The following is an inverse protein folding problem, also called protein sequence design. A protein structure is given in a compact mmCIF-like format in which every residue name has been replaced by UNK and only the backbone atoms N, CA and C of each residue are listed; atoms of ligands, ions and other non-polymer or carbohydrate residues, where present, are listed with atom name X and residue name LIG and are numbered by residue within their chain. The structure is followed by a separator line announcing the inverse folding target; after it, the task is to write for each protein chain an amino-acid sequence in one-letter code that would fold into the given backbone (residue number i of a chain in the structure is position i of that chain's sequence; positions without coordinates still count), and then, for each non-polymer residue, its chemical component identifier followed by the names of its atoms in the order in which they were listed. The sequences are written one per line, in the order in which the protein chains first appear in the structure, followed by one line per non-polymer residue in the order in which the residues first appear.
data_IF_624969173655
#
_entry.id   IF_624969173655
#
_cell.length_a   1.000
_cell.length_b   1.000
_cell.length_c   1.000
_cell.angle_alpha   90.00
_cell.angle_beta   90.00
_cell.angle_gamma   90.00
#
_symmetry.space_group_name_H-M   'P 1'
#
loop_
_entity.id
_entity.type
_entity.pdbx_description
1 polymer ?
#
# COMPACT_ATOMS: atom_id res chain seq x y z
N UNK A 1 19.69 22.63 -0.27
CA UNK A 1 20.35 22.37 0.73
C UNK A 1 20.04 21.06 1.82
N UNK A 2 19.31 20.48 1.91
CA UNK A 2 18.40 19.57 2.34
C UNK A 2 19.46 18.06 1.86
N UNK A 3 19.65 18.20 0.25
CA UNK A 3 20.56 16.89 0.22
C UNK A 3 21.72 17.04 0.54
N UNK A 4 22.71 18.55 0.64
CA UNK A 4 24.23 18.07 0.89
C UNK A 4 24.27 17.87 2.51
N UNK A 5 23.88 18.01 3.52
CA UNK A 5 23.32 17.29 4.53
C UNK A 5 23.35 16.03 4.80
N UNK A 6 22.76 15.47 3.81
CA UNK A 6 22.34 13.70 3.93
C UNK A 6 23.96 12.89 3.29
N UNK A 7 24.83 13.74 2.48
CA UNK A 7 25.84 13.44 2.02
C UNK A 7 27.15 13.52 3.41
N UNK A 8 27.04 14.55 3.89
CA UNK A 8 27.79 14.99 4.72
C UNK A 8 28.58 13.68 5.74
N UNK A 9 27.21 13.05 6.06
CA UNK A 9 27.63 12.47 7.35
C UNK A 9 27.84 10.88 6.80
N UNK A 10 28.01 10.36 5.51
CA UNK A 10 28.92 9.69 5.01
C UNK A 10 30.48 9.33 5.39
N UNK A 11 30.91 10.56 6.32
CA UNK A 11 32.62 10.21 6.27
C UNK A 11 32.64 10.00 7.98
N UNK A 12 33.22 8.42 7.83
CA UNK A 12 33.63 7.85 8.84
C UNK A 12 33.47 7.56 10.40
N UNK A 13 32.38 6.88 10.72
CA UNK A 13 32.00 6.36 11.93
C UNK A 13 33.79 5.98 12.68
N UNK A 14 33.37 6.57 14.19
CA UNK A 14 34.43 6.21 14.76
C UNK A 14 34.37 4.85 15.75
N UNK A 15 35.21 4.09 15.11
CA UNK A 15 34.55 2.34 16.19
C UNK A 15 34.37 2.15 17.62
N UNK A 16 33.26 2.51 17.82
CA UNK A 16 32.19 1.94 18.94
C UNK A 16 32.11 0.94 19.41
N UNK A 17 33.25 0.64 20.28
CA UNK A 17 33.46 -0.76 20.69
C UNK A 17 32.37 -1.74 21.38
N UNK A 18 31.44 -2.16 21.30
CA UNK A 18 30.18 -2.55 22.01
C UNK A 18 30.48 -4.00 22.70
N UNK A 19 30.68 -3.39 23.68
CA UNK A 19 31.01 -4.65 24.90
C UNK A 19 30.03 -5.70 24.62
N UNK A 20 30.00 -6.98 24.12
CA UNK A 20 29.00 -8.21 24.06
C UNK A 20 28.87 -8.65 25.62
N UNK A 21 27.70 -8.04 26.59
CA UNK A 21 27.16 -9.03 27.56
C UNK A 21 25.99 -9.85 27.10
N UNK A 22 26.85 -11.25 26.94
CA UNK A 22 26.10 -12.29 26.31
C UNK A 22 24.64 -12.21 27.70
N UNK A 23 23.80 -12.27 27.09
CA UNK A 23 22.26 -12.33 27.66
C UNK A 23 21.79 -14.05 27.34
N UNK A 24 21.36 -14.38 28.38
CA UNK A 24 21.23 -16.09 28.20
C UNK A 24 19.98 -16.45 27.46
N UNK A 25 20.19 -17.50 26.87
CA UNK A 25 18.56 -17.64 26.22
C UNK A 25 17.25 -17.99 27.07
N UNK A 26 16.52 -17.25 26.79
CA UNK A 26 15.02 -17.64 27.77
C UNK A 26 14.61 -18.25 26.37
N UNK A 27 14.28 -19.93 26.67
CA UNK A 27 13.20 -20.73 25.80
C UNK A 27 11.81 -20.53 25.74
N UNK A 28 11.78 -19.52 24.32
CA UNK A 28 10.09 -19.11 24.27
C UNK A 28 9.55 -20.45 23.36
N UNK A 29 8.88 -21.35 24.26
CA UNK A 29 8.06 -22.63 23.46
C UNK A 29 6.85 -21.90 22.44
N UNK A 30 7.32 -22.45 21.35
CA UNK A 30 6.09 -22.16 20.38
C UNK A 30 5.15 -22.52 20.39
N UNK A 31 3.96 -22.24 20.05
CA UNK A 31 2.67 -22.39 20.61
C UNK A 31 1.75 -22.13 19.26
N UNK A 32 2.28 -23.89 18.91
CA UNK A 32 1.08 -24.27 17.75
C UNK A 32 -0.01 -24.24 18.05
N UNK A 33 -0.80 -23.21 17.26
CA UNK A 33 -2.46 -23.62 17.26
C UNK A 33 -2.61 -24.34 16.60
N UNK A 34 -3.34 -25.38 16.62
CA UNK A 34 -3.73 -26.16 15.10
C UNK A 34 -5.26 -26.02 15.93
N UNK A 35 -5.36 -25.43 14.30
CA UNK A 35 -6.89 -25.33 13.90
C UNK A 35 -7.31 -26.69 13.19
N UNK A 36 -8.74 -27.09 14.07
CA UNK A 36 -9.30 -28.22 13.67
C UNK A 36 -10.53 -27.87 13.23
N UNK A 37 -10.39 -28.12 11.87
CA UNK A 37 -11.46 -28.10 10.87
C UNK A 37 -12.15 -29.29 10.63
N UNK A 38 -13.56 -28.49 11.54
CA UNK A 38 -14.58 -29.94 11.56
C UNK A 38 -15.49 -29.58 10.05
N UNK A 39 -15.27 -30.81 9.50
CA UNK A 39 -16.18 -31.00 8.21
C UNK A 39 -17.52 -31.56 8.91
N UNK A 40 -19.00 -31.21 8.64
CA UNK A 40 -19.98 -31.67 8.76
C UNK A 40 -20.24 -31.69 7.43
N UNK A 41 -20.31 -33.24 6.98
CA UNK A 41 -21.13 -34.05 6.43
C UNK A 41 -22.84 -34.00 6.92
N UNK A 42 -24.16 -33.27 6.20
CA UNK A 42 -25.12 -33.62 6.48
C UNK A 42 -25.76 -34.49 4.88
N UNK A 43 -25.98 -35.51 5.58
CA UNK A 43 -27.04 -36.09 4.27
C UNK A 43 -28.37 -35.96 4.75
N UNK A 44 -28.56 -35.54 3.39
CA UNK A 44 -29.95 -35.67 3.05
C UNK A 44 -30.89 -36.96 2.59
N UNK A 45 -31.35 -37.51 3.50
CA UNK A 45 -31.83 -38.98 2.74
C UNK A 45 -33.59 -38.07 2.44
N UNK A 46 -33.40 -38.86 1.08
CA UNK A 46 -34.76 -38.77 -0.06
C UNK A 46 -35.50 -40.36 0.72
N UNK A 47 -36.58 -39.82 0.98
CA UNK A 47 -37.74 -40.85 0.76
C UNK A 47 -39.18 -40.20 0.45
N UNK A 48 -39.41 -41.36 -0.62
CA UNK A 48 -40.56 -40.85 -1.43
C UNK A 48 -41.67 -41.61 -1.15
N UNK A 49 -42.89 -41.88 -1.73
CA UNK A 49 -43.99 -42.73 -1.83
C UNK A 49 -45.67 -41.98 -0.89
N UNK A 50 -46.37 -41.54 -1.80
CA UNK A 50 -47.25 -41.85 -3.15
C UNK A 50 -48.68 -41.85 -2.47
N UNK A 51 -49.34 -42.02 -4.02
CA UNK A 51 -50.79 -42.20 -4.50
C UNK A 51 -51.69 -41.28 -3.82
N UNK A 52 -52.27 -40.80 -4.29
CA UNK A 52 -53.93 -41.18 -5.15
C UNK A 52 -54.93 -40.32 -4.93
N UNK A 53 -55.42 -39.44 -6.26
CA UNK A 53 -56.64 -39.13 -6.76
C UNK A 53 -57.59 -38.74 -5.90
N UNK A 54 -58.45 -37.75 -6.05
CA UNK A 54 -59.80 -37.94 -7.00
C UNK A 54 -60.60 -36.47 -6.97
N UNK A 55 -61.22 -36.38 -8.28
CA UNK A 55 -61.33 -35.36 -9.12
C UNK A 55 -62.93 -34.59 -8.35
N UNK A 56 -62.98 -33.57 -8.09
CA UNK A 56 -64.27 -32.55 -8.41
C UNK A 56 -64.20 -31.71 -9.37
N UNK A 57 -64.91 -31.49 -10.22
CA UNK A 57 -65.37 -30.28 -11.52
C UNK A 57 -66.22 -28.99 -10.21
N UNK A 58 -65.69 -27.88 -10.53
CA UNK A 58 -66.78 -27.02 -11.18
C UNK A 58 -66.85 -25.29 -10.87
N UNK A 59 -66.65 -24.85 -12.19
CA UNK A 59 -67.48 -23.47 -12.41
C UNK A 59 -66.18 -22.21 -12.36
N UNK A 60 -66.20 -21.63 -13.14
CA UNK A 60 -65.74 -20.34 -14.08
C UNK A 60 -66.36 -19.18 -13.01
N UNK A 61 -65.79 -18.40 -12.44
CA UNK A 61 -65.68 -16.93 -12.63
C UNK A 61 -64.52 -15.53 -12.73
N UNK A 62 -64.38 -15.23 -13.57
CA UNK A 62 -63.12 -14.10 -14.05
C UNK A 62 -62.73 -13.05 -12.94
N UNK A 63 -61.91 -12.48 -12.71
CA UNK A 63 -61.48 -11.79 -12.06
C UNK A 63 -59.81 -11.98 -10.95
N UNK A 64 -58.98 -11.96 -12.19
CA UNK A 64 -57.24 -11.52 -11.64
C UNK A 64 -56.56 -11.10 -12.43
N UNK A 65 -56.26 -10.68 -13.44
CA UNK A 65 -55.24 -10.24 -14.51
C UNK A 65 -54.35 -8.75 -13.83
N UNK A 66 -55.06 -8.16 -12.29
CA UNK A 66 -54.02 -6.88 -12.17
C UNK A 66 -53.50 -7.53 -10.74
N UNK A 67 -53.08 -8.78 -10.43
CA UNK A 67 -52.64 -9.39 -9.23
C UNK A 67 -50.92 -10.34 -9.92
N UNK A 68 -51.33 -10.77 -10.69
CA UNK A 68 -49.99 -11.45 -11.13
C UNK A 68 -48.75 -10.60 -12.18
N UNK A 69 -49.26 -9.30 -12.63
CA UNK A 69 -48.14 -8.30 -12.72
C UNK A 69 -47.47 -8.29 -11.49
N UNK A 70 -48.30 -7.83 -10.80
CA UNK A 70 -47.80 -7.05 -9.27
C UNK A 70 -46.65 -8.22 -8.63
N UNK A 71 -47.46 -9.33 -8.34
CA UNK A 71 -46.12 -10.26 -8.15
C UNK A 71 -44.53 -10.99 -8.97
N UNK A 72 -45.07 -11.01 -10.26
CA UNK A 72 -43.84 -10.89 -11.20
C UNK A 72 -43.10 -9.56 -11.14
N UNK A 73 -43.73 -8.77 -10.95
CA UNK A 73 -42.28 -7.41 -10.74
C UNK A 73 -42.02 -7.48 -9.74
N UNK A 74 -42.61 -7.80 -8.13
CA UNK A 74 -41.96 -7.61 -7.31
C UNK A 74 -40.98 -8.57 -7.36
N UNK A 75 -41.52 -10.28 -7.57
CA UNK A 75 -40.41 -11.23 -7.31
C UNK A 75 -39.00 -11.08 -8.87
N UNK A 76 -39.40 -10.68 -9.92
CA UNK A 76 -38.59 -10.33 -10.86
C UNK A 76 -37.35 -8.66 -10.36
N UNK A 77 -37.69 -7.63 -9.47
CA UNK A 77 -37.34 -6.87 -8.23
C UNK A 77 -36.19 -7.37 -7.47
N UNK A 78 -36.65 -8.44 -6.91
CA UNK A 78 -36.07 -8.89 -5.61
C UNK A 78 -35.18 -9.69 -6.33
N UNK A 79 -35.21 -10.85 -6.95
CA UNK A 79 -33.90 -11.55 -7.99
C UNK A 79 -33.04 -10.34 -8.47
N UNK A 80 -33.47 -9.61 -9.47
CA UNK A 80 -32.47 -8.54 -9.80
C UNK A 80 -31.55 -7.91 -8.64
N UNK A 81 -32.44 -7.54 -7.33
CA UNK A 81 -31.31 -6.96 -6.16
C UNK A 81 -30.59 -7.91 -5.61
N UNK A 82 -30.51 -9.45 -5.22
CA UNK A 82 -30.06 -10.52 -4.99
C UNK A 82 -28.81 -10.71 -5.54
N UNK A 83 -29.21 -10.64 -6.97
CA UNK A 83 -28.17 -10.75 -8.28
C UNK A 83 -27.03 -9.43 -7.96
N UNK A 84 -27.71 -8.36 -8.42
CA UNK A 84 -26.32 -7.05 -7.88
C UNK A 84 -25.77 -7.15 -6.47
N UNK A 85 -26.48 -7.60 -5.95
CA UNK A 85 -25.25 -7.99 -4.55
C UNK A 85 -24.55 -9.15 -4.40
N UNK A 86 -25.43 -10.20 -5.52
CA UNK A 86 -23.75 -11.15 -5.17
C UNK A 86 -22.73 -10.56 -6.03
N UNK A 87 -23.06 -10.07 -7.15
CA UNK A 87 -21.70 -9.25 -8.08
C UNK A 87 -20.92 -9.06 -7.00
N UNK A 88 -21.39 -7.83 -6.26
CA UNK A 88 -21.21 -6.64 -5.50
C UNK A 88 -20.62 -7.27 -4.46
N UNK A 89 -21.11 -8.28 -4.04
CA UNK A 89 -20.17 -9.36 -2.67
C UNK A 89 -18.93 -10.33 -3.40
N UNK A 90 -18.84 -10.29 -5.00
CA UNK A 90 -17.94 -11.45 -5.26
C UNK A 90 -16.33 -10.30 -5.94
N UNK A 91 -16.81 -8.82 -5.40
CA UNK A 91 -15.65 -8.25 -6.48
C UNK A 91 -15.42 -7.79 -4.67
N UNK A 92 -15.88 -7.66 -3.41
CA UNK A 92 -15.66 -7.35 -2.60
C UNK A 92 -14.54 -8.71 -2.04
N UNK A 93 -14.74 -9.23 -2.03
CA UNK A 93 -13.84 -10.52 -1.70
C UNK A 93 -12.54 -10.91 -2.66
N UNK A 94 -12.55 -10.07 -4.29
CA UNK A 94 -11.40 -10.45 -4.69
C UNK A 94 -10.24 -8.84 -4.06
N UNK A 95 -10.99 -7.88 -3.72
CA UNK A 95 -10.66 -6.65 -3.19
C UNK A 95 -9.95 -6.74 -2.13
N UNK A 96 -10.44 -7.62 -0.91
CA UNK A 96 -10.20 -8.12 0.17
C UNK A 96 -9.05 -9.15 0.44
N UNK A 97 -8.90 -9.87 -0.90
CA UNK A 97 -8.05 -11.28 -1.07
C UNK A 97 -7.20 -9.90 -1.37
N UNK A 98 -6.59 -8.67 -2.03
CA UNK A 98 -5.73 -8.22 -2.56
C UNK A 98 -5.08 -7.11 -1.51
N UNK A 99 -5.68 -6.97 -0.26
CA UNK A 99 -5.50 -6.18 1.05
C UNK A 99 -4.68 -6.98 1.90
N UNK A 100 -3.24 -7.21 1.32
CA UNK A 100 -2.67 -8.04 2.47
C UNK A 100 -0.75 -7.48 1.96
N UNK A 101 -0.35 -7.77 3.19
CA UNK A 101 1.48 -6.97 2.74
C UNK A 101 2.22 -8.02 2.43
N UNK A 102 1.80 -9.76 2.08
CA UNK A 102 2.71 -10.72 1.01
C UNK A 102 2.49 -10.36 0.41
N UNK A 103 3.16 -9.95 -0.91
CA UNK A 103 3.56 -10.58 -2.20
C UNK A 103 3.38 -12.10 -2.52
N UNK A 104 3.13 -12.76 -3.57
CA UNK A 104 3.11 -14.12 -3.72
C UNK A 104 3.53 -14.20 -5.60
N UNK A 105 3.55 -15.41 -5.89
CA UNK A 105 3.32 -15.52 -7.14
C UNK A 105 1.93 -15.24 -7.97
N UNK A 106 1.15 -15.06 -6.99
CA UNK A 106 -0.69 -14.70 -7.90
C UNK A 106 -0.68 -13.20 -7.52
N UNK A 107 -0.18 -12.26 -7.25
CA UNK A 107 -0.47 -11.04 -6.62
C UNK A 107 -0.57 -10.91 -7.45
N UNK A 108 -0.05 -10.35 -9.32
CA UNK A 108 -0.21 -9.80 -10.07
C UNK A 108 -1.81 -10.04 -10.97
N UNK A 109 -1.77 -11.65 -10.73
CA UNK A 109 -3.28 -12.19 -11.23
C UNK A 109 -4.58 -11.75 -10.29
N UNK A 110 -3.98 -11.57 -9.75
CA UNK A 110 -5.20 -11.55 -8.10
C UNK A 110 -5.27 -10.05 -8.28
N UNK A 111 -4.88 -8.56 -8.78
CA UNK A 111 -4.43 -7.62 -8.50
C UNK A 111 -5.37 -7.35 -10.11
N UNK A 112 -5.20 -8.03 -11.27
CA UNK A 112 -5.75 -7.87 -12.37
C UNK A 112 -7.13 -8.42 -12.08
N UNK A 113 -7.43 -9.11 -11.86
CA UNK A 113 -8.56 -10.34 -11.40
C UNK A 113 -9.56 -9.08 -10.64
N UNK A 114 -9.55 -8.39 -9.84
CA UNK A 114 -9.85 -7.80 -9.01
C UNK A 114 -10.25 -6.44 -9.09
N UNK A 115 -9.20 -6.15 -10.38
CA UNK A 115 -9.68 -5.12 -11.61
C UNK A 115 -11.34 -4.95 -12.91
N UNK A 116 -10.72 -6.28 -12.76
CA UNK A 116 -11.48 -6.76 -14.18
C UNK A 116 -13.07 -7.15 -13.74
N UNK A 117 -13.07 -7.43 -12.66
CA UNK A 117 -14.63 -7.79 -11.85
C UNK A 117 -14.79 -6.21 -11.66
N UNK A 118 -14.38 -5.66 -10.60
CA UNK A 118 -14.86 -4.11 -10.48
C UNK A 118 -15.19 -3.45 -11.86
N UNK A 119 -14.15 -3.41 -12.97
CA UNK A 119 -14.75 -2.61 -14.11
C UNK A 119 -15.84 -3.41 -14.67
N UNK A 120 -15.98 -4.53 -14.87
CA UNK A 120 -17.38 -5.01 -15.26
C UNK A 120 -18.83 -4.61 -14.43
N UNK A 121 -18.66 -4.28 -13.11
CA UNK A 121 -19.91 -3.89 -12.22
C UNK A 121 -20.39 -2.65 -13.02
N UNK A 122 -21.75 -2.39 -12.49
CA UNK A 122 -22.53 -1.20 -13.12
C UNK A 122 -22.22 0.12 -12.18
N UNK A 123 -22.70 1.44 -12.30
CA UNK A 123 -22.51 2.38 -11.11
C UNK A 123 -23.50 1.91 -9.57
N UNK A 124 -24.38 1.31 -10.67
CA UNK A 124 -25.27 0.50 -9.12
C UNK A 124 -24.54 -0.43 -8.34
N UNK A 125 -24.24 -1.19 -8.77
CA UNK A 125 -23.60 -2.38 -8.17
C UNK A 125 -22.69 -2.23 -7.73
N UNK A 126 -21.56 -1.51 -8.17
CA UNK A 126 -20.20 -0.26 -7.01
C UNK A 126 -21.05 -0.08 -6.12
N UNK A 127 -22.05 0.33 -5.95
CA UNK A 127 -22.38 1.61 -4.40
C UNK A 127 -22.61 0.27 -3.79
N UNK A 128 -22.75 -0.94 -4.22
CA UNK A 128 -23.27 -2.08 -2.84
C UNK A 128 -22.23 -2.83 -2.43
N UNK A 129 -20.64 -2.82 -3.02
CA UNK A 129 -19.76 -3.11 -2.52
C UNK A 129 -19.46 -2.91 -1.52
N UNK A 130 -19.31 -4.16 -0.42
CA UNK A 130 -18.85 -3.62 1.03
C UNK A 130 -17.96 -5.20 1.62
N UNK A 131 -16.63 -4.39 2.18
CA UNK A 131 -16.19 -6.07 2.28
C UNK A 131 -15.11 -5.59 3.99
N UNK A 132 -14.24 -6.71 4.32
CA UNK A 132 -13.64 -5.76 5.47
C UNK A 132 -12.69 -4.69 4.95
N UNK A 133 -12.31 -4.99 4.08
CA UNK A 133 -10.99 -3.77 2.93
C UNK A 133 -12.33 -2.69 2.26
N UNK A 134 -13.17 -3.92 1.32
CA UNK A 134 -13.67 -3.34 0.45
C UNK A 134 -14.79 -2.05 0.31
N UNK A 135 -14.74 -0.79 0.02
CA UNK A 135 -16.05 0.18 0.05
C UNK A 135 -16.13 0.54 -1.46
N UNK A 136 -17.69 1.01 -1.85
CA UNK A 136 -17.78 1.36 -2.70
C UNK A 136 -16.47 2.82 -3.35
N UNK A 137 -15.83 3.16 -2.91
CA UNK A 137 -14.51 4.22 -2.91
C UNK A 137 -13.56 3.64 -3.43
N UNK A 138 -13.42 2.38 -3.12
CA UNK A 138 -12.12 1.65 -3.05
C UNK A 138 -11.45 2.00 -4.37
N UNK A 139 -11.84 1.93 -5.40
CA UNK A 139 -11.50 2.22 -6.88
C UNK A 139 -11.67 3.32 -7.54
N UNK A 140 -13.19 3.54 -6.94
CA UNK A 140 -14.05 4.90 -7.57
C UNK A 140 -13.38 6.25 -7.04
N UNK A 141 -12.81 6.68 -6.08
CA UNK A 141 -12.32 7.38 -4.89
C UNK A 141 -11.11 8.67 -6.33
N UNK A 142 -12.00 9.94 -6.93
CA UNK A 142 -11.29 11.26 -7.04
C UNK A 142 -9.70 11.10 -6.33
N UNK A 143 -8.35 10.06 -6.63
CA UNK A 143 -6.84 10.43 -5.95
C UNK A 143 -6.28 10.85 -7.25
N UNK A 144 -6.75 11.80 -8.23
CA UNK A 144 -5.51 12.21 -8.77
C UNK A 144 -5.52 11.63 -10.44
N UNK A 145 -4.68 12.30 -11.14
CA UNK A 145 -3.97 11.65 -12.29
C UNK A 145 -2.46 10.94 -12.46
N UNK A 146 -2.57 9.68 -12.59
CA UNK A 146 -2.17 8.75 -12.00
C UNK A 146 -0.88 9.03 -13.34
N UNK A 147 -1.37 9.34 -14.59
CA UNK A 147 -0.29 9.25 -15.69
C UNK A 147 0.93 10.52 -15.19
N UNK A 148 0.62 11.34 -13.98
CA UNK A 148 1.93 12.13 -14.00
C UNK A 148 2.67 11.91 -12.82
N UNK A 149 2.77 10.44 -12.65
CA UNK A 149 3.46 9.58 -11.83
C UNK A 149 5.03 9.03 -12.80
N UNK A 150 5.49 8.93 -12.46
CA UNK A 150 6.67 8.03 -12.64
C UNK A 150 7.12 6.45 -11.33
N UNK A 151 7.08 5.21 -11.82
CA UNK A 151 7.17 4.31 -10.90
C UNK A 151 8.88 3.93 -10.65
N UNK A 152 9.24 4.74 -11.48
CA UNK A 152 10.95 4.54 -11.26
C UNK A 152 11.29 3.19 -11.52
N UNK A 153 10.83 2.56 -12.16
CA UNK A 153 11.40 1.48 -12.23
C UNK A 153 12.05 0.77 -13.05
N UNK A 154 12.78 1.18 -13.80
CA UNK A 154 13.06 1.30 -15.29
C UNK A 154 14.32 0.40 -14.91
N UNK A 155 14.69 0.01 -16.52
CA UNK A 155 16.13 -1.17 -16.39
C UNK A 155 17.18 -0.33 -17.00
N UNK A 156 18.53 -0.96 -17.28
CA UNK A 156 19.44 -0.43 -18.15
C UNK A 156 20.25 0.85 -17.90
N UNK A 157 20.16 1.20 -16.13
CA UNK A 157 20.40 1.84 -15.53
C UNK A 157 21.98 2.51 -15.13
N UNK A 158 22.77 1.88 -15.73
CA UNK A 158 24.51 1.61 -15.67
C UNK A 158 24.85 1.13 -13.93
N UNK A 159 25.65 1.46 -13.31
CA UNK A 159 26.33 1.37 -12.52
C UNK A 159 26.11 1.56 -10.79
N UNK A 160 25.36 2.74 -11.02
CA UNK A 160 25.30 3.41 -10.03
C UNK A 160 24.08 4.04 -9.60
N UNK A 161 23.26 3.68 -8.29
CA UNK A 161 22.05 3.82 -8.44
C UNK A 161 21.47 4.27 -6.80
N UNK A 162 20.52 4.78 -6.52
CA UNK A 162 20.34 5.62 -5.35
C UNK A 162 18.50 4.87 -5.91
N UNK A 163 18.33 4.07 -4.56
CA UNK A 163 17.19 3.10 -4.43
C UNK A 163 16.12 4.31 -3.24
N UNK A 164 15.11 4.99 -3.49
CA UNK A 164 14.53 6.61 -2.98
C UNK A 164 13.39 4.47 -2.47
N UNK A 165 13.19 4.35 -0.69
CA UNK A 165 12.30 3.71 -0.59
C UNK A 165 11.17 4.57 0.82
N UNK A 166 10.02 4.51 0.16
CA UNK A 166 8.64 4.85 1.05
C UNK A 166 7.86 4.08 1.44
N UNK A 167 7.07 4.48 2.24
CA UNK A 167 5.95 3.68 2.74
C UNK A 167 5.44 3.48 1.99
N UNK A 168 4.94 4.78 0.72
CA UNK A 168 3.87 4.31 -0.24
C UNK A 168 2.88 5.21 -0.33
N UNK A 169 1.89 5.73 -0.93
CA UNK A 169 0.57 6.42 -0.77
C UNK A 169 -0.34 5.48 -2.22
N UNK A 170 -1.27 5.63 -2.27
CA UNK A 170 -2.08 5.33 -3.38
C UNK A 170 -2.92 6.18 -4.24
N UNK A 171 -2.83 7.78 -3.31
CA UNK A 171 -3.69 8.88 -3.91
C UNK A 171 -2.40 9.16 -4.68
N UNK A 172 -2.91 9.53 -5.93
CA UNK A 172 -1.63 10.23 -6.99
C UNK A 172 -1.45 11.18 -6.97
N UNK A 173 -2.45 12.09 -6.16
CA UNK A 173 -1.67 13.44 -6.50
C UNK A 173 -1.02 13.94 -5.04
N UNK A 174 -1.04 12.97 -4.03
CA UNK A 174 -0.15 13.10 -2.82
C UNK A 174 1.55 12.08 -3.81
N UNK A 175 0.96 10.83 -4.56
CA UNK A 175 2.41 10.16 -4.73
C UNK A 175 2.83 11.46 -5.71
N UNK A 176 2.57 12.08 -6.44
CA UNK A 176 3.16 13.08 -7.39
C UNK A 176 3.84 14.45 -6.78
N UNK A 177 3.36 15.03 -5.78
CA UNK A 177 3.49 16.27 -5.25
C UNK A 177 4.71 15.57 -4.17
N UNK A 178 4.22 14.33 -2.99
CA UNK A 178 5.20 14.83 -2.02
C UNK A 178 6.81 13.36 -2.66
N UNK A 179 5.89 12.35 -2.91
CA UNK A 179 6.98 11.30 -3.15
C UNK A 179 7.79 11.14 -4.36
N UNK A 180 7.19 11.69 -5.45
CA UNK A 180 7.89 11.90 -6.51
C UNK A 180 8.75 13.33 -6.74
N UNK A 181 8.14 14.45 -5.96
CA UNK A 181 9.12 15.59 -5.05
C UNK A 181 10.16 15.51 -4.92
N UNK A 182 10.34 14.35 -4.04
CA UNK A 182 11.47 14.15 -3.41
C UNK A 182 12.63 13.30 -4.38
N UNK A 183 12.03 12.29 -4.71
CA UNK A 183 12.81 12.01 -5.95
C UNK A 183 13.37 12.36 -6.99
N UNK A 184 12.58 13.56 -7.69
CA UNK A 184 13.35 14.10 -8.71
C UNK A 184 14.32 15.47 -7.79
N UNK A 185 14.39 15.69 -6.51
CA UNK A 185 15.04 16.93 -6.07
C UNK A 185 16.39 16.06 -5.62
N UNK A 186 16.28 14.36 -5.22
CA UNK A 186 17.61 13.49 -5.50
C UNK A 186 17.76 13.38 -6.79
N UNK A 187 17.49 13.37 -7.56
CA UNK A 187 18.33 12.69 -9.10
C UNK A 187 18.33 14.50 -9.28
N UNK A 188 18.09 15.73 -9.12
CA UNK A 188 18.18 16.50 -10.01
C UNK A 188 20.18 16.83 -9.07
N UNK A 189 19.93 16.54 -7.73
CA UNK A 189 21.45 17.06 -7.15
C UNK A 189 22.20 15.42 -7.27
N UNK A 190 21.99 14.76 -7.64
CA UNK A 190 22.67 13.61 -7.86
C UNK A 190 22.43 13.06 -9.77
N UNK A 191 23.03 13.70 -10.76
CA UNK A 191 22.60 13.75 -12.01
C UNK A 191 23.46 12.53 -12.34
N UNK A 192 24.54 11.70 -12.30
CA UNK A 192 25.27 11.12 -12.68
C UNK A 192 24.81 9.32 -11.98
N UNK A 193 24.04 9.52 -11.08
CA UNK A 193 23.43 8.37 -10.50
C UNK A 193 21.78 8.07 -11.10
N UNK A 194 21.79 6.80 -11.28
CA UNK A 194 19.83 6.61 -11.33
C UNK A 194 19.18 6.95 -9.77
N UNK A 195 17.89 6.89 -10.37
CA UNK A 195 17.07 7.15 -8.86
C UNK A 195 15.98 6.24 -9.33
N UNK A 196 15.66 4.94 -8.59
CA UNK A 196 14.86 4.44 -8.77
C UNK A 196 13.90 4.11 -7.65
N UNK A 197 12.40 4.01 -7.09
CA UNK A 197 11.42 4.00 -6.49
C UNK A 197 11.56 2.53 -5.17
N UNK A 198 11.02 2.08 -4.69
CA UNK A 198 10.19 1.23 -3.78
C UNK A 198 9.58 1.42 -2.83
N UNK A 199 8.44 0.93 -2.79
CA UNK A 199 7.49 0.74 -1.69
C UNK A 199 7.21 -0.04 -0.83
N UNK A 200 7.35 -0.08 0.69
CA UNK A 200 7.31 -0.89 2.14
C UNK A 200 5.90 -1.90 2.04
N UNK A 201 5.02 -0.87 2.01
CA UNK A 201 3.59 -1.37 2.03
C UNK A 201 2.94 -2.06 0.61
N UNK A 202 3.04 -3.48 0.96
CA UNK A 202 2.55 -4.01 -0.46
C UNK A 202 1.06 -4.15 -0.22
N UNK A 203 0.16 -3.71 0.41
CA UNK A 203 -0.97 -3.18 0.13
C UNK A 203 -1.34 -1.59 -0.98
N UNK A 204 -0.37 -0.98 -0.47
CA UNK A 204 -0.70 0.47 -1.31
C UNK A 204 0.13 -0.06 -2.60
N UNK A 205 0.82 -0.85 -2.98
CA UNK A 205 1.43 -1.57 -4.77
C UNK A 205 -0.05 -1.99 -5.12
N UNK A 206 -0.48 -3.06 -4.26
CA UNK A 206 -1.59 -3.96 -5.04
C UNK A 206 -2.81 -3.18 -5.41
N UNK A 207 -3.22 -1.95 -4.53
CA UNK A 207 -4.10 -0.80 -4.56
C UNK A 207 -3.58 -0.33 -6.01
N UNK A 208 -2.53 0.03 -6.14
CA UNK A 208 -2.36 0.59 -7.52
C UNK A 208 -2.36 0.19 -8.85
N UNK A 209 -1.49 -1.31 -8.42
CA UNK A 209 -1.53 -1.92 -9.45
C UNK A 209 -3.30 -2.56 -10.38
N UNK A 210 -3.96 -2.97 -9.17
CA UNK A 210 -5.51 -3.25 -8.63
C UNK A 210 -6.54 -1.99 -10.02
N UNK A 211 -5.90 -0.86 -9.53
CA UNK A 211 -6.51 0.73 -9.84
C UNK A 211 -5.98 0.89 -11.50
N UNK A 212 -5.23 1.28 -10.99
CA UNK A 212 -4.28 1.96 -12.17
C UNK A 212 -3.62 1.16 -13.10
N UNK A 213 -2.94 -0.18 -12.96
CA UNK A 213 -2.42 -1.36 -14.00
C UNK A 213 -0.99 -0.30 -13.61
N UNK A 214 -0.25 -0.25 -12.47
CA UNK A 214 1.24 0.61 -12.75
C UNK A 214 1.87 -0.19 -11.16
N UNK A 215 2.84 -0.49 -11.80
CA UNK A 215 3.71 -1.54 -11.36
C UNK A 215 4.79 -0.87 -10.68
N UNK A 216 4.65 -0.87 -9.52
CA UNK A 216 5.52 -0.36 -8.30
C UNK A 216 6.37 -1.65 -7.79
N UNK A 217 7.83 -1.13 -7.40
CA UNK A 217 8.29 -2.70 -7.05
C UNK A 217 8.34 -2.65 -5.50
N UNK A 218 8.00 -3.92 -4.59
CA UNK A 218 8.60 -3.67 -3.57
C UNK A 218 9.98 -3.98 -3.19
N UNK A 219 10.52 -3.35 -1.90
CA UNK A 219 11.69 -4.14 -1.80
C UNK A 219 12.87 -5.67 -1.94
N UNK A 220 12.09 -6.18 -2.48
CA UNK A 220 12.90 -7.46 -2.92
C UNK A 220 12.81 -7.65 -4.58
N UNK A 221 11.51 -6.95 -5.17
CA UNK A 221 11.65 -6.70 -6.38
C UNK A 221 12.73 -5.51 -6.74
N UNK A 222 12.58 -4.35 -5.69
CA UNK A 222 13.77 -3.15 -6.62
C UNK A 222 14.95 -4.05 -6.06
N UNK A 223 15.27 -4.68 -5.22
CA UNK A 223 16.79 -5.30 -5.32
C UNK A 223 17.11 -6.14 -6.23
N UNK A 224 16.34 -7.38 -6.26
CA UNK A 224 16.37 -8.02 -7.73
C UNK A 224 16.29 -7.29 -8.57
N UNK A 225 15.77 -6.36 -9.52
CA UNK A 225 16.21 -5.74 -10.31
C UNK A 225 17.29 -4.47 -10.54
N UNK A 226 18.07 -4.34 -9.21
CA UNK A 226 19.16 -3.63 -8.96
C UNK A 226 20.36 -4.58 -9.19
N UNK A 227 20.36 -5.49 -8.81
CA UNK A 227 21.33 -6.80 -9.43
C UNK A 227 20.64 -7.80 -11.14
N UNK A 228 20.25 -7.12 -10.98
CA UNK A 228 19.60 -7.58 -12.53
C UNK A 228 20.24 -6.29 -13.72
N UNK A 229 19.89 -5.38 -13.15
CA UNK A 229 20.79 -4.33 -14.18
C UNK A 229 22.35 -4.28 -13.96
N UNK A 230 23.01 -5.14 -13.18
CA UNK A 230 23.93 -5.16 -12.77
C UNK A 230 25.13 -3.64 -12.28
N UNK A 231 23.75 -3.22 -11.01
CA UNK A 231 23.98 -2.18 -9.61
C UNK A 231 25.45 -2.80 -9.15
N UNK A 232 26.29 -1.61 -9.30
CA UNK A 232 27.66 -2.17 -8.45
C UNK A 232 27.96 -1.47 -7.30
N UNK A 233 27.21 -0.29 -7.17
CA UNK A 233 27.02 0.86 -6.45
C UNK A 233 25.56 1.26 -5.95
N UNK A 234 25.24 0.72 -4.87
CA UNK A 234 24.01 1.13 -4.10
C UNK A 234 23.85 1.63 -3.46
N UNK A 235 23.03 2.94 -3.24
CA UNK A 235 22.32 3.68 -1.93
C UNK A 235 21.03 3.77 -1.81
N UNK A 236 20.71 3.50 -0.63
CA UNK A 236 19.11 2.96 -0.11
C UNK A 236 18.83 4.78 1.02
N UNK A 237 18.12 5.09 0.01
CA UNK A 237 17.75 6.64 0.53
C UNK A 237 16.27 6.50 1.31
N UNK A 238 15.82 5.41 2.60
CA UNK A 238 14.52 5.78 2.95
C UNK A 238 14.13 6.91 3.48
N UNK A 239 12.51 7.35 2.89
CA UNK A 239 12.03 8.66 3.47
C UNK A 239 10.73 8.73 4.98
N UNK A 240 11.36 7.58 5.21
CA UNK A 240 10.81 7.08 6.87
C UNK A 240 11.00 8.05 7.76
N UNK A 241 10.28 8.58 8.74
CA UNK A 241 10.07 10.05 9.72
C UNK A 241 11.58 9.29 10.48
N UNK A 242 11.59 8.11 11.24
CA UNK A 242 12.08 7.91 12.30
C UNK A 242 12.89 6.29 12.19
N UNK A 243 13.79 6.02 12.71
CA UNK A 243 14.38 4.44 13.13
C UNK A 243 12.96 3.91 13.41
N UNK A 244 12.15 2.56 13.15
CA UNK A 244 11.43 1.99 13.33
C UNK A 244 11.28 0.71 12.73
N UNK A 245 10.46 -0.12 12.83
CA UNK A 245 10.02 -1.33 12.47
C UNK A 245 10.32 -1.10 11.08
N UNK A 246 9.55 -0.87 10.27
CA UNK A 246 10.06 -0.43 9.06
C UNK A 246 11.29 -0.47 8.73
N UNK A 247 12.05 0.83 9.29
CA UNK A 247 13.52 0.87 8.79
C UNK A 247 14.17 -0.10 8.79
N UNK A 248 14.02 -0.97 10.08
CA UNK A 248 14.31 -2.15 11.02
C UNK A 248 13.84 -3.64 9.43
N UNK A 249 13.29 -3.49 8.72
CA UNK A 249 13.01 -4.32 7.95
C UNK A 249 13.51 -3.88 6.69
N UNK A 250 13.39 -2.71 6.49
CA UNK A 250 14.69 -2.48 5.43
C UNK A 250 15.83 -2.81 4.99
N UNK A 251 16.60 -2.69 6.92
CA UNK A 251 17.72 -2.98 6.82
C UNK A 251 17.90 -4.57 6.61
N UNK A 252 17.43 -4.94 6.97
CA UNK A 252 17.06 -7.12 6.57
C UNK A 252 16.86 -7.40 5.41
N UNK A 253 16.16 -7.00 4.64
CA UNK A 253 16.14 -6.61 3.12
C UNK A 253 17.61 -6.38 2.41
N UNK A 254 17.98 -5.22 3.00
CA UNK A 254 19.37 -4.53 2.18
C UNK A 254 20.66 -5.58 2.58
N UNK A 255 21.04 -6.35 3.71
CA UNK A 255 21.47 -7.10 4.53
C UNK A 255 21.28 -8.73 3.55
N UNK A 256 20.29 -8.80 3.57
CA UNK A 256 20.50 -10.04 2.21
C UNK A 256 21.08 -9.72 1.05
N UNK A 257 20.95 -8.77 0.78
CA UNK A 257 21.59 -8.23 -0.88
C UNK A 257 22.80 -8.08 -0.71
N UNK A 258 23.79 -7.57 0.43
CA UNK A 258 24.61 -6.79 0.83
C UNK A 258 25.85 -7.12 -0.69
N UNK A 259 25.67 -8.60 -0.27
CA UNK A 259 26.67 -9.37 -1.42
C UNK A 259 26.82 -9.23 -2.77
N UNK A 260 25.59 -8.34 -3.26
CA UNK A 260 25.56 -9.04 -4.64
C UNK A 260 26.30 -7.68 -5.43
N UNK A 261 26.52 -6.50 -4.28
CA UNK A 261 27.09 -5.38 -4.91
C UNK A 261 28.51 -5.38 -3.99
N UNK A 262 29.22 -3.73 -5.04
CA UNK A 262 30.45 -3.63 -4.75
C UNK A 262 30.23 -2.93 -3.76
N UNK A 263 29.42 -1.86 -3.38
CA UNK A 263 29.21 -0.94 -2.18
C UNK A 263 27.91 -0.81 -2.06
N UNK A 264 27.48 -1.29 -0.93
CA UNK A 264 25.73 -1.02 -0.60
C UNK A 264 26.06 0.15 0.71
N UNK A 265 24.86 1.33 0.39
CA UNK A 265 25.19 2.54 1.79
C UNK A 265 23.41 2.77 1.98
N UNK A 266 23.12 2.39 2.87
CA UNK A 266 21.78 2.94 4.17
C UNK A 266 21.48 4.17 4.53
N UNK A 267 20.96 5.21 4.15
CA UNK A 267 21.07 6.63 4.62
C UNK A 267 19.73 6.13 5.68
N UNK A 268 19.82 7.48 6.88
CA UNK A 268 19.58 7.50 7.87
C UNK A 268 17.97 8.15 7.84
N UNK A 269 17.01 8.14 8.79
CA UNK A 269 15.24 8.11 8.14
C UNK A 269 15.61 9.71 8.91
N UNK A 270 14.52 10.57 8.45
CA UNK A 270 14.69 11.95 8.08
C UNK A 270 14.81 12.47 10.04
N UNK A 271 14.58 11.83 10.93
CA UNK A 271 14.88 12.39 12.48
C UNK A 271 15.52 11.43 13.15
N UNK A 272 16.20 10.52 12.30
CA UNK A 272 17.34 9.97 12.94
C UNK A 272 16.97 8.67 14.10
N UNK A 273 18.01 8.48 14.55
CA UNK A 273 17.50 7.38 16.14
C UNK A 273 16.47 8.72 16.95
N UNK A 274 15.20 8.07 17.19
CA UNK A 274 14.69 8.83 18.08
C UNK A 274 14.87 9.09 19.37
N UNK A 275 15.32 7.20 19.58
CA UNK A 275 15.76 6.82 21.14
C UNK A 275 14.49 6.48 22.01
N UNK A 276 14.36 6.13 23.12
CA UNK A 276 13.49 5.52 24.39
C UNK A 276 13.23 6.87 24.98
N UNK A 277 13.13 8.42 24.74
CA UNK A 277 12.92 9.35 25.28
C UNK A 277 12.94 10.27 24.02
N UNK A 278 11.19 10.13 23.33
CA UNK A 278 11.09 10.78 22.13
C UNK A 278 11.34 12.81 22.14
N UNK A 279 11.37 13.29 23.10
CA UNK A 279 11.02 14.01 24.07
C UNK A 279 12.74 14.82 24.08
N UNK A 280 13.72 14.20 23.70
CA UNK A 280 15.39 14.64 23.40
C UNK A 280 15.33 15.08 21.94
N UNK A 281 15.26 15.91 21.71
CA UNK A 281 15.93 16.98 20.89
C UNK A 281 17.50 16.95 19.76
N UNK A 282 17.55 15.45 19.29
CA UNK A 282 18.93 15.57 18.50
C UNK A 282 18.84 17.06 17.54
N UNK A 283 19.78 16.85 16.55
CA UNK A 283 20.56 17.17 15.64
C UNK A 283 19.73 17.20 14.08
N UNK A 284 19.41 16.30 14.34
CA UNK A 284 18.24 15.66 12.99
C UNK A 284 16.58 16.85 13.03
N UNK A 285 16.25 16.16 14.46
CA UNK A 285 15.30 16.95 14.49
C UNK A 285 15.01 18.78 14.79
N UNK A 286 16.53 18.94 14.69
CA UNK A 286 16.82 20.44 14.60
C UNK A 286 16.71 20.95 13.24
N UNK A 287 17.37 20.27 12.60
CA UNK A 287 17.51 20.39 11.04
C UNK A 287 16.12 20.48 10.62
N UNK A 288 15.51 19.13 10.44
CA UNK A 288 14.31 19.29 9.77
C UNK A 288 13.15 20.65 10.44
N UNK A 289 13.18 20.79 11.67
CA UNK A 289 12.26 21.88 12.47
C UNK A 289 12.56 23.37 11.53
N UNK A 290 14.29 23.23 11.62
CA UNK A 290 15.07 24.62 11.05
C UNK A 290 14.54 24.52 9.35
N UNK A 291 14.52 23.79 8.82
CA UNK A 291 14.20 24.01 7.09
C UNK A 291 12.25 24.03 7.03
N UNK A 292 11.76 23.33 7.38
CA UNK A 292 10.56 23.06 7.94
C UNK A 292 9.92 24.97 8.25
N UNK A 293 10.90 25.57 8.98
CA UNK A 293 10.54 26.82 9.15
C UNK A 293 10.83 28.07 8.30
N UNK A 294 11.38 27.45 7.90
CA UNK A 294 12.23 28.64 6.42
C UNK A 294 11.68 28.40 5.56
N UNK A 295 11.09 26.99 5.20
CA UNK A 295 9.67 26.82 3.96
C UNK A 295 8.84 27.62 4.23
N UNK A 296 8.09 27.03 5.42
CA UNK A 296 6.75 27.53 5.78
C UNK A 296 6.86 29.26 5.76
N UNK A 297 7.96 30.14 6.39
CA UNK A 297 7.98 31.31 6.08
C UNK A 297 8.27 31.69 4.46
N UNK A 298 8.72 31.45 3.93
CA UNK A 298 9.05 31.66 2.40
C UNK A 298 7.88 31.65 1.58
N UNK A 299 7.03 30.33 1.98
CA UNK A 299 5.30 30.01 1.17
C UNK A 299 4.48 31.14 1.52
N UNK A 300 4.81 31.81 3.01
CA UNK A 300 3.84 32.75 3.57
C UNK A 300 4.46 34.12 2.74
N UNK A 301 5.92 34.18 2.18
CA UNK A 301 5.93 35.22 1.73
C UNK A 301 6.37 36.58 2.61
N UNK A 302 7.19 35.84 3.46
CA UNK A 302 8.01 36.42 4.64
C UNK A 302 9.55 36.44 3.97
N UNK A 303 10.38 37.20 4.18
CA UNK A 303 11.95 37.03 4.58
C UNK A 303 12.65 36.52 5.23
N UNK A 304 11.69 36.73 6.63
CA UNK A 304 12.16 35.42 7.84
C UNK A 304 11.15 35.45 8.73
N UNK A 305 11.36 34.71 9.66
CA UNK A 305 10.47 34.11 11.27
C UNK A 305 10.24 35.73 11.84
N UNK A 306 10.89 36.62 11.58
CA UNK A 306 10.97 37.86 12.56
C UNK A 306 10.21 38.99 12.11
N UNK A 307 10.31 39.03 10.52
CA UNK A 307 9.04 39.96 9.95
C UNK A 307 8.23 39.41 9.70
N UNK A 308 7.48 37.79 9.60
CA UNK A 308 6.48 37.42 9.79
C UNK A 308 6.20 37.50 11.55
N UNK A 309 7.03 37.73 12.82
CA UNK A 309 5.95 37.87 13.71
C UNK A 309 5.92 39.22 13.97
N UNK A 310 6.63 40.29 13.14
CA UNK A 310 6.17 41.85 13.30
C UNK A 310 4.80 41.84 12.71
N UNK A 311 4.34 41.04 11.82
CA UNK A 311 3.10 41.12 11.28
C UNK A 311 2.34 40.25 11.96
N UNK A 312 2.73 39.87 13.07
CA UNK A 312 1.45 38.81 13.97
C UNK A 312 0.64 37.55 13.19
N UNK A 313 1.66 37.11 12.24
CA UNK A 313 1.24 35.81 11.79
C UNK A 313 2.12 34.98 13.02
N UNK A 314 1.56 33.69 13.41
CA UNK A 314 1.86 32.28 14.04
C UNK A 314 1.98 31.29 12.87
N UNK A 315 2.88 30.47 13.01
CA UNK A 315 2.58 28.93 11.89
C UNK A 315 2.17 28.05 13.33
N UNK A 316 1.30 27.11 12.73
CA UNK A 316 0.81 26.35 13.24
C UNK A 316 1.26 24.98 12.71
#
# INVERSE_FOLDING_TARGET
MFLTYIFKNTGANPKIKRDRKTVRGGNMKKRIVAVVLATVLGAVCITGCGSTQEVAESTVQAGTEAQTTQAAETAATESTEDVDQAAADEVAALIDAIYVQERTENTDKQCADAKAAWDALTDAQKELVEGENADPDYFGRDTGDASKDDPRNQDEIGENEILVVSFGTSFNDSRVADIKGIEDAIAAANPDWSVRRAFTAQIIINHIQARDDEHIDNMDQALDRAVANGVKNLVVQPTHLMHGAEYDELMEAVEAYKDQFASVKVAEPLLGEVGSDAAVVNDDKKAVAEELTAEAVKTAGYDSLDAAKEDGVAFV
#
